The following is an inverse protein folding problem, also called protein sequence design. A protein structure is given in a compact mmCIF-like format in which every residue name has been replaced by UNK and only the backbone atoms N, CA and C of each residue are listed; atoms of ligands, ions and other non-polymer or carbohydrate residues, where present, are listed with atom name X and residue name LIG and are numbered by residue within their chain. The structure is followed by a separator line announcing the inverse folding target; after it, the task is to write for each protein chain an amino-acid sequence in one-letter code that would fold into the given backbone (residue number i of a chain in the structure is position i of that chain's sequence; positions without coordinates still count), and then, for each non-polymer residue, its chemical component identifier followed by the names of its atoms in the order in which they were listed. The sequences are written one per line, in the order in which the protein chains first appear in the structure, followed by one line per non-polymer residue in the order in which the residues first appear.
data_IF_832864255857
#
_entry.id   IF_832864255857
#
_cell.length_a   1.000
_cell.length_b   1.000
_cell.length_c   1.000
_cell.angle_alpha   90.00
_cell.angle_beta   90.00
_cell.angle_gamma   90.00
#
_symmetry.space_group_name_H-M   'P 1'
#
loop_
_entity.id
_entity.type
_entity.pdbx_description
1 polymer ?
#
# COMPACT_ATOMS: atom_id res chain seq x y z
N UNK A 1 -61.29 -22.29 -14.47
CA UNK A 1 -61.67 -23.51 -15.45
C UNK A 1 -60.37 -23.80 -15.82
N UNK A 2 -59.63 -25.22 -15.51
CA UNK A 2 -60.20 -26.15 -15.26
C UNK A 2 -58.51 -26.69 -14.66
N UNK A 3 -58.69 -27.45 -13.92
CA UNK A 3 -58.22 -28.61 -12.88
C UNK A 3 -57.00 -29.55 -13.71
N UNK A 4 -56.08 -29.57 -12.94
CA UNK A 4 -55.40 -30.95 -12.32
C UNK A 4 -55.59 -32.35 -12.87
N UNK A 5 -54.47 -32.95 -13.08
CA UNK A 5 -54.36 -34.03 -12.77
C UNK A 5 -52.98 -35.27 -12.10
N UNK A 6 -52.86 -35.28 -10.84
CA UNK A 6 -51.74 -36.12 -10.74
C UNK A 6 -51.95 -37.42 -10.75
N UNK A 7 -50.26 -37.92 -11.07
CA UNK A 7 -50.59 -39.61 -10.70
C UNK A 7 -49.07 -39.59 -10.28
N UNK A 8 -49.16 -40.38 -9.30
CA UNK A 8 -48.03 -41.30 -8.39
C UNK A 8 -48.49 -43.18 -8.96
N UNK A 9 -47.11 -43.78 -8.46
CA UNK A 9 -47.43 -45.12 -8.64
C UNK A 9 -45.89 -45.11 -8.07
N UNK A 10 -46.37 -46.30 -7.13
CA UNK A 10 -45.58 -47.23 -6.13
C UNK A 10 -45.00 -48.16 -6.59
N UNK A 11 -43.99 -48.85 -5.83
CA UNK A 11 -43.62 -50.24 -5.09
C UNK A 11 -42.84 -51.14 -6.53
N UNK A 12 -42.01 -51.66 -5.85
CA UNK A 12 -42.11 -53.34 -5.61
C UNK A 12 -40.51 -53.22 -5.01
N UNK A 13 -40.40 -53.82 -3.85
CA UNK A 13 -39.34 -54.58 -2.78
C UNK A 13 -38.63 -55.88 -3.75
N UNK A 14 -37.75 -55.74 -4.26
CA UNK A 14 -37.16 -57.56 -4.23
C UNK A 14 -35.48 -57.91 -3.13
N UNK A 15 -36.08 -58.52 -1.93
CA UNK A 15 -35.25 -59.02 -0.99
C UNK A 15 -34.83 -60.37 -1.43
N UNK A 16 -32.80 -60.04 -1.32
CA UNK A 16 -32.65 -61.43 -1.71
C UNK A 16 -31.27 -61.54 -0.95
N UNK A 17 -31.43 -62.49 0.31
CA UNK A 17 -30.54 -63.22 0.81
C UNK A 17 -29.35 -63.51 0.34
N UNK A 18 -28.37 -63.34 0.98
CA UNK A 18 -27.27 -64.17 0.46
C UNK A 18 -26.14 -64.23 1.77
N UNK A 19 -25.67 -65.77 2.07
CA UNK A 19 -25.11 -66.19 3.31
C UNK A 19 -23.48 -65.56 3.19
N UNK A 20 -22.81 -65.47 4.31
CA UNK A 20 -21.82 -65.00 5.05
C UNK A 20 -20.72 -66.33 5.07
N UNK A 21 -19.59 -66.10 4.77
CA UNK A 21 -18.57 -67.20 5.52
C UNK A 21 -17.76 -66.23 6.80
N UNK A 22 -18.00 -66.61 7.79
CA UNK A 22 -16.53 -65.58 8.79
C UNK A 22 -15.33 -65.95 8.56
N UNK A 23 -15.01 -64.98 8.13
CA UNK A 23 -13.69 -65.38 8.33
C UNK A 23 -12.88 -64.69 9.21
N UNK A 24 -12.22 -65.37 10.75
CA UNK A 24 -11.56 -64.86 11.53
C UNK A 24 -10.56 -63.85 11.38
N UNK A 25 -10.19 -62.78 10.93
CA UNK A 25 -9.01 -61.73 11.02
C UNK A 25 -8.81 -61.47 12.29
N UNK A 26 -7.07 -61.89 12.86
CA UNK A 26 -6.48 -61.51 14.01
C UNK A 26 -6.71 -59.61 13.69
N UNK A 27 -6.81 -59.49 15.25
CA UNK A 27 -6.44 -57.97 15.60
C UNK A 27 -4.81 -57.71 16.05
N UNK A 28 -4.42 -57.05 15.36
CA UNK A 28 -3.20 -56.27 15.92
C UNK A 28 -3.28 -55.38 15.91
N UNK A 29 -3.35 -54.51 17.39
CA UNK A 29 -3.27 -53.43 17.86
C UNK A 29 -2.37 -52.81 17.93
N UNK A 30 -2.37 -51.80 16.65
CA UNK A 30 -1.43 -50.70 15.87
C UNK A 30 -1.61 -49.79 17.24
N UNK A 31 -1.07 -49.24 18.55
CA UNK A 31 -0.98 -47.80 19.54
C UNK A 31 -0.68 -46.84 18.59
N UNK A 32 -1.85 -46.44 18.07
CA UNK A 32 -1.62 -44.60 17.76
C UNK A 32 -1.04 -44.09 18.58
N UNK A 33 0.06 -43.83 18.72
CA UNK A 33 0.64 -42.54 19.32
C UNK A 33 0.30 -41.40 18.96
N UNK A 34 -0.81 -40.83 19.75
CA UNK A 34 -1.25 -39.53 19.40
C UNK A 34 -0.20 -38.27 19.87
N UNK A 35 0.57 -37.82 18.73
CA UNK A 35 1.82 -37.04 19.02
C UNK A 35 0.78 -35.82 18.94
N UNK A 36 0.28 -35.60 20.31
CA UNK A 36 -0.50 -34.06 20.60
C UNK A 36 1.07 -33.33 19.93
N UNK A 37 0.87 -33.17 18.86
CA UNK A 37 1.69 -31.54 18.32
C UNK A 37 1.66 -30.39 19.25
N UNK A 38 1.88 -30.30 20.21
CA UNK A 38 1.85 -28.50 20.54
C UNK A 38 1.85 -27.23 19.83
N UNK A 39 0.74 -27.57 19.04
CA UNK A 39 0.62 -26.19 18.11
C UNK A 39 1.36 -24.97 19.17
N UNK A 40 2.75 -24.89 18.60
CA UNK A 40 3.22 -23.25 19.44
C UNK A 40 2.62 -22.42 18.31
N UNK A 41 1.37 -21.60 18.64
CA UNK A 41 0.87 -20.43 18.10
C UNK A 41 2.97 -19.77 17.56
N UNK A 42 3.22 -20.29 16.33
CA UNK A 42 4.15 -18.96 16.12
C UNK A 42 3.42 -17.65 16.67
N UNK A 43 4.36 -17.08 17.41
CA UNK A 43 4.19 -15.36 17.48
C UNK A 43 4.30 -15.41 15.66
N UNK A 44 3.32 -14.20 15.05
CA UNK A 44 3.73 -14.27 13.99
C UNK A 44 4.07 -12.95 14.22
N UNK A 45 5.97 -13.02 13.41
CA UNK A 45 6.89 -12.78 13.33
C UNK A 45 6.58 -11.37 12.65
N UNK A 46 6.23 -10.27 12.97
CA UNK A 46 5.81 -9.10 11.91
C UNK A 46 6.75 -9.05 10.80
N UNK A 47 6.23 -9.41 9.92
CA UNK A 47 7.04 -9.85 8.80
C UNK A 47 7.52 -8.62 7.78
N UNK A 48 8.81 -8.62 7.88
CA UNK A 48 9.80 -7.61 6.62
C UNK A 48 9.11 -7.55 5.59
N UNK A 49 8.63 -6.58 4.56
CA UNK A 49 8.23 -6.69 3.42
C UNK A 49 9.36 -6.95 2.45
N UNK A 50 8.98 -7.34 1.61
CA UNK A 50 9.89 -8.29 0.65
C UNK A 50 10.93 -6.50 0.39
N UNK A 51 12.17 -6.99 -0.35
CA UNK A 51 12.69 -5.81 -0.64
C UNK A 51 12.40 -4.85 -1.62
N UNK A 52 11.49 -5.47 -2.77
CA UNK A 52 10.96 -4.69 -3.47
C UNK A 52 9.56 -5.04 -4.40
N UNK A 53 8.46 -4.25 -3.66
CA UNK A 53 7.19 -4.71 -3.56
C UNK A 53 6.14 -3.44 -4.69
N UNK A 54 5.34 -3.92 -5.16
CA UNK A 54 4.12 -3.25 -6.02
C UNK A 54 3.34 -3.30 -4.57
N UNK A 55 2.70 -1.59 -4.39
CA UNK A 55 1.94 -1.47 -3.14
C UNK A 55 0.97 -0.59 -3.74
N UNK A 56 -0.19 -0.87 -4.40
CA UNK A 56 -0.92 0.22 -5.21
C UNK A 56 -1.81 1.05 -4.01
N UNK A 57 -2.20 2.34 -4.16
CA UNK A 57 -2.72 3.19 -2.93
C UNK A 57 -4.16 2.13 -3.28
N UNK A 58 -4.84 2.51 -2.16
CA UNK A 58 -6.21 2.34 -1.64
C UNK A 58 -6.65 3.44 -0.95
N UNK A 59 -7.86 4.02 -1.64
CA UNK A 59 -8.51 5.32 -1.07
C UNK A 59 -9.60 4.70 -0.10
N UNK A 60 -9.11 4.52 1.45
CA UNK A 60 -9.59 4.48 2.50
C UNK A 60 -11.25 5.54 2.43
N UNK A 61 -10.94 6.74 2.19
CA UNK A 61 -12.60 7.66 2.22
C UNK A 61 -13.31 7.03 0.76
N UNK A 62 -12.82 5.97 0.06
CA UNK A 62 -14.08 5.16 -0.61
C UNK A 62 -14.44 4.34 0.36
N UNK A 63 -15.83 3.95 -0.25
CA UNK A 63 -16.33 2.79 0.50
C UNK A 63 -15.98 1.79 -0.16
N UNK A 64 -15.66 0.63 0.41
CA UNK A 64 -15.02 -0.74 0.34
C UNK A 64 -13.87 -1.40 1.01
N UNK A 65 -13.66 -2.60 1.04
CA UNK A 65 -12.85 -3.53 1.51
C UNK A 65 -11.35 -3.34 0.91
N UNK A 66 -10.13 -2.96 1.88
CA UNK A 66 -9.20 -3.30 0.82
C UNK A 66 -9.03 -5.01 1.29
N UNK A 67 -9.52 -6.05 1.99
CA UNK A 67 -9.19 -7.03 1.75
C UNK A 67 -9.79 -7.87 0.48
N UNK A 68 -11.18 -7.29 -0.31
CA UNK A 68 -11.97 -7.42 -0.95
C UNK A 68 -11.27 -7.32 -2.28
N UNK A 69 -10.77 -6.02 -2.58
CA UNK A 69 -9.60 -5.39 -3.10
C UNK A 69 -8.95 -5.93 -3.89
N UNK A 70 -7.88 -5.90 -2.82
CA UNK A 70 -6.72 -6.92 -2.55
C UNK A 70 -6.70 -8.29 -3.37
N UNK A 71 -7.91 -9.21 -2.85
CA UNK A 71 -7.95 -10.23 -3.43
C UNK A 71 -8.78 -10.51 -4.83
N UNK A 72 -9.50 -9.88 -5.55
CA UNK A 72 -10.13 -9.20 -6.02
C UNK A 72 -9.17 -8.93 -7.52
N UNK A 73 -8.39 -7.81 -7.54
CA UNK A 73 -7.38 -7.47 -8.03
C UNK A 73 -5.96 -8.31 -8.19
N UNK A 74 -5.61 -9.00 -7.04
CA UNK A 74 -4.40 -10.04 -6.89
C UNK A 74 -3.21 -9.17 -6.42
N UNK A 75 -3.42 -7.93 -6.04
CA UNK A 75 -2.39 -6.89 -5.52
C UNK A 75 -2.02 -7.53 -3.62
N UNK A 76 -0.90 -7.64 -3.72
CA UNK A 76 -0.84 -8.60 -2.22
C UNK A 76 -0.65 -7.65 -1.52
N UNK A 77 0.45 -6.42 -1.77
CA UNK A 77 0.57 -5.29 -0.67
C UNK A 77 -0.22 -4.11 -0.69
N UNK A 78 -0.92 -3.29 -0.27
CA UNK A 78 -1.52 -1.76 -0.34
C UNK A 78 -1.25 -0.89 0.54
N UNK A 79 -0.65 0.38 0.11
CA UNK A 79 -0.71 1.31 0.85
C UNK A 79 -1.81 2.01 1.34
N UNK A 80 -2.72 2.10 2.08
CA UNK A 80 -3.65 2.83 2.88
C UNK A 80 -3.66 4.37 2.76
N UNK A 81 -4.19 5.08 1.93
CA UNK A 81 -4.89 6.69 2.39
C UNK A 81 -5.85 7.38 2.69
N UNK A 82 -6.11 7.89 3.57
CA UNK A 82 -4.89 8.30 4.21
C UNK A 82 -5.31 8.37 5.63
N UNK A 83 -4.05 9.16 6.53
CA UNK A 83 -4.42 8.63 8.10
C UNK A 83 -4.37 10.18 8.39
N UNK A 84 -5.11 11.21 9.24
CA UNK A 84 -4.91 12.71 9.43
C UNK A 84 -5.68 12.89 10.70
N UNK A 85 -5.37 14.10 10.79
CA UNK A 85 -5.90 14.56 12.06
C UNK A 85 -7.76 15.21 11.97
N UNK A 86 -8.36 15.56 12.38
CA UNK A 86 -9.72 15.74 12.81
C UNK A 86 -10.33 17.13 12.27
N UNK A 87 -8.66 17.89 12.54
CA UNK A 87 -8.90 19.28 12.87
C UNK A 87 -7.65 19.59 13.00
N UNK A 88 -7.01 21.05 12.12
CA UNK A 88 -6.04 21.69 12.34
C UNK A 88 -5.62 21.89 13.97
N UNK A 89 -4.74 21.88 14.56
CA UNK A 89 -3.83 21.86 15.79
C UNK A 89 -4.75 20.54 16.64
N UNK A 90 -5.11 19.93 16.15
CA UNK A 90 -5.15 18.17 16.70
C UNK A 90 -3.59 17.30 16.88
N UNK A 91 -3.39 16.78 18.08
CA UNK A 91 -2.44 15.72 17.88
C UNK A 91 -3.03 14.49 17.49
N UNK A 92 -4.75 13.94 17.71
CA UNK A 92 -5.00 12.55 17.52
C UNK A 92 -5.15 12.29 16.23
N UNK A 93 -5.36 11.15 16.01
CA UNK A 93 -5.41 11.00 14.25
C UNK A 93 -6.29 9.83 13.99
N UNK A 94 -7.33 10.24 13.50
CA UNK A 94 -7.83 8.80 12.37
C UNK A 94 -7.91 8.99 10.77
N UNK A 95 -8.77 7.55 10.95
CA UNK A 95 -8.57 8.02 9.20
C UNK A 95 -9.76 8.61 8.46
N UNK A 96 -8.93 9.90 7.54
CA UNK A 96 -9.67 10.16 6.69
C UNK A 96 -9.81 11.74 7.26
N UNK A 97 -8.89 12.00 8.81
CA UNK A 97 -9.94 12.81 9.99
C UNK A 97 -10.93 12.53 10.54
N UNK A 98 -11.64 11.41 10.36
CA UNK A 98 -12.90 11.01 10.80
C UNK A 98 -13.41 10.23 11.74
N UNK A 99 -13.25 10.61 13.12
CA UNK A 99 -13.70 10.00 14.25
C UNK A 99 -14.45 9.10 14.53
N UNK A 100 -15.51 8.77 13.34
CA UNK A 100 -16.07 7.69 13.44
C UNK A 100 -14.73 6.18 12.68
N UNK A 101 -14.03 6.68 12.11
CA UNK A 101 -13.32 5.82 11.67
C UNK A 101 -11.37 5.76 12.52
N UNK A 102 -11.83 5.41 13.49
CA UNK A 102 -10.58 5.55 14.68
C UNK A 102 -9.34 4.85 14.07
N UNK A 103 -7.95 4.87 14.43
CA UNK A 103 -6.90 3.83 14.80
C UNK A 103 -7.01 2.78 16.09
N UNK A 104 -7.64 2.18 15.67
CA UNK A 104 -8.15 1.16 16.41
C UNK A 104 -8.50 -0.27 15.01
N UNK A 105 -8.08 -1.29 16.43
CA UNK A 105 -8.29 -2.66 15.10
C UNK A 105 -9.34 -3.41 14.74
N UNK A 106 -10.53 -2.83 15.21
CA UNK A 106 -11.83 -2.73 14.49
C UNK A 106 -12.07 -1.77 13.54
N UNK A 107 -11.08 -1.07 12.82
CA UNK A 107 -11.21 -0.50 11.81
C UNK A 107 -10.01 -1.20 10.82
N UNK A 108 -10.16 -1.63 9.96
CA UNK A 108 -9.14 -2.40 9.46
C UNK A 108 -8.82 -3.57 9.24
N UNK A 109 -8.89 -3.79 11.02
CA UNK A 109 -7.99 -5.09 11.35
C UNK A 109 -8.49 -6.77 10.79
N UNK A 110 -9.62 -6.82 10.50
CA UNK A 110 -9.92 -8.12 9.85
C UNK A 110 -9.45 -8.08 8.28
N UNK A 111 -9.54 -6.91 7.83
CA UNK A 111 -8.98 -6.87 6.45
C UNK A 111 -7.27 -7.04 6.26
N UNK A 112 -7.16 -5.82 7.14
CA UNK A 112 -5.56 -6.91 7.00
C UNK A 112 -4.78 -7.93 7.43
N UNK A 113 -5.89 -8.81 8.38
CA UNK A 113 -5.55 -10.00 8.64
C UNK A 113 -5.59 -11.07 7.27
N UNK A 114 -7.30 -10.69 6.67
CA UNK A 114 -6.87 -11.20 5.46
C UNK A 114 -6.10 -10.96 4.25
N UNK A 115 -5.64 -10.22 4.12
CA UNK A 115 -4.56 -10.07 3.35
C UNK A 115 -3.26 -10.80 3.62
N UNK A 116 -3.13 -10.70 4.70
CA UNK A 116 -1.71 -11.34 5.79
C UNK A 116 -1.90 -13.16 5.13
N UNK A 117 -3.09 -13.05 5.80
CA UNK A 117 -3.54 -14.48 5.07
C UNK A 117 -3.50 -15.42 3.90
N UNK A 118 -3.77 -14.28 2.83
CA UNK A 118 -3.20 -13.77 1.70
C UNK A 118 -1.59 -14.15 1.08
N UNK A 119 -0.43 -13.94 2.74
CA UNK A 119 1.11 -13.53 2.12
C UNK A 119 1.44 -11.84 1.43
N UNK A 120 -0.03 -11.41 1.72
CA UNK A 120 0.23 -9.94 2.10
C UNK A 120 0.44 -8.94 3.29
N UNK A 121 0.41 -8.13 2.88
CA UNK A 121 0.32 -6.76 4.01
C UNK A 121 0.29 -5.65 3.68
N UNK A 122 0.09 -4.37 4.88
CA UNK A 122 -0.52 -2.98 4.04
C UNK A 122 0.57 -2.12 5.00
N UNK A 123 0.60 -0.86 4.34
CA UNK A 123 1.26 0.21 4.13
C UNK A 123 0.37 1.20 4.92
N UNK A 124 0.40 2.15 6.04
CA UNK A 124 -0.55 2.74 6.37
C UNK A 124 0.11 4.31 5.78
N UNK A 125 -0.44 5.22 5.24
CA UNK A 125 -0.26 6.53 4.85
C UNK A 125 -0.87 7.69 5.34
N UNK A 126 0.24 8.58 5.81
CA UNK A 126 -0.44 9.77 6.39
C UNK A 126 -0.03 11.16 5.03
N UNK A 127 -1.17 11.95 5.75
CA UNK A 127 -0.93 13.22 4.79
C UNK A 127 -2.10 13.02 3.35
N UNK A 128 -1.66 13.41 2.43
CA UNK A 128 -2.54 13.69 0.86
C UNK A 128 -2.68 14.64 0.68
N UNK A 129 -3.37 15.24 -0.29
CA UNK A 129 -3.19 16.75 -0.82
C UNK A 129 -4.15 17.43 0.15
N UNK A 130 -5.41 16.60 0.51
CA UNK A 130 -6.52 17.13 1.47
C UNK A 130 -5.76 17.70 2.89
N UNK A 131 -5.35 16.88 3.44
CA UNK A 131 -4.90 16.68 4.24
C UNK A 131 -3.55 17.93 4.59
N UNK A 132 -2.94 18.30 3.86
CA UNK A 132 -1.56 19.28 3.51
C UNK A 132 -2.20 20.29 3.19
N UNK A 133 -3.15 20.27 2.48
CA UNK A 133 -3.94 22.28 2.02
C UNK A 133 -3.92 22.48 3.13
N UNK A 134 -5.40 21.59 3.69
CA UNK A 134 -6.16 22.16 5.12
C UNK A 134 -5.55 22.25 6.79
N UNK A 135 -3.82 21.71 6.37
CA UNK A 135 -3.13 21.89 7.46
C UNK A 135 -3.69 20.86 8.65
N UNK A 136 -4.27 19.07 7.87
CA UNK A 136 -4.71 18.66 9.04
C UNK A 136 -3.23 17.40 9.01
N UNK A 137 -2.49 17.20 7.69
CA UNK A 137 -1.05 16.36 8.32
C UNK A 137 -0.78 16.89 9.55
N UNK A 138 -0.38 15.37 10.44
CA UNK A 138 -0.04 15.28 11.23
C UNK A 138 0.96 16.30 12.01
N UNK A 139 1.73 16.27 11.63
CA UNK A 139 3.31 17.34 11.62
C UNK A 139 3.18 18.80 11.48
N UNK A 140 2.33 19.20 10.42
CA UNK A 140 1.69 20.82 10.52
C UNK A 140 0.40 20.97 11.47
N UNK A 141 -0.42 19.96 11.85
CA UNK A 141 -1.41 19.85 13.02
C UNK A 141 -0.82 20.26 14.24
N UNK A 142 0.07 19.17 14.78
CA UNK A 142 0.68 18.74 15.71
C UNK A 142 1.59 19.55 16.05
N UNK A 143 1.88 20.62 17.31
CA UNK A 143 3.05 21.11 17.18
C UNK A 143 4.05 20.31 18.66
N UNK A 144 4.02 19.09 18.62
CA UNK A 144 4.56 18.55 19.89
C UNK A 144 5.24 17.30 19.27
N UNK A 145 6.61 17.36 18.93
CA UNK A 145 7.22 16.13 18.86
C UNK A 145 6.95 14.44 19.06
N UNK A 146 6.80 14.46 20.47
CA UNK A 146 6.48 13.23 21.38
C UNK A 146 4.54 12.77 20.78
N UNK A 147 4.03 13.68 20.91
CA UNK A 147 2.80 13.12 20.00
C UNK A 147 2.71 12.93 18.81
N UNK A 148 3.27 13.45 17.98
CA UNK A 148 3.96 12.80 16.84
C UNK A 148 4.43 11.62 16.27
N UNK A 149 5.15 11.53 17.34
CA UNK A 149 5.96 10.05 17.17
C UNK A 149 5.26 9.33 17.79
N UNK A 150 3.95 9.44 19.41
CA UNK A 150 3.67 8.79 19.49
C UNK A 150 2.52 8.15 19.01
N UNK A 151 1.68 9.44 17.24
CA UNK A 151 0.82 9.04 16.61
C UNK A 151 1.35 7.56 15.47
N UNK A 152 2.69 8.09 15.43
CA UNK A 152 3.08 6.74 14.41
C UNK A 152 3.17 5.25 15.19
N UNK A 153 3.92 5.74 16.57
CA UNK A 153 4.00 4.30 17.11
C UNK A 153 2.54 3.73 17.66
N UNK A 154 1.43 4.41 17.63
CA UNK A 154 -0.20 4.10 17.50
C UNK A 154 -0.40 2.98 16.72
N UNK A 155 -0.31 4.02 14.89
CA UNK A 155 -0.79 3.37 13.71
C UNK A 155 0.14 2.11 13.55
N UNK A 156 1.56 1.75 13.93
CA UNK A 156 2.48 0.49 13.90
C UNK A 156 2.09 -0.30 15.02
N UNK A 157 1.99 0.01 16.33
CA UNK A 157 1.64 -1.18 17.19
C UNK A 157 -0.08 -1.40 17.18
N UNK A 158 -1.01 -0.56 16.33
CA UNK A 158 -2.45 -0.97 16.47
C UNK A 158 -2.39 -1.92 15.34
N UNK A 159 -1.72 -1.90 13.92
CA UNK A 159 -2.03 -2.57 13.10
C UNK A 159 -1.13 -3.67 12.41
N UNK A 160 0.23 -3.54 13.89
CA UNK A 160 1.30 -4.80 13.47
C UNK A 160 2.21 -4.29 12.08
N UNK A 161 2.45 -3.20 11.76
CA UNK A 161 3.09 -3.22 10.20
C UNK A 161 4.61 -2.63 11.15
N UNK A 162 5.26 -2.53 9.20
CA UNK A 162 7.02 -2.79 9.54
C UNK A 162 7.10 -1.52 8.65
N UNK A 163 6.08 -0.54 8.05
CA UNK A 163 7.05 0.33 7.09
C UNK A 163 5.07 1.38 7.24
N UNK A 164 5.12 2.47 7.60
CA UNK A 164 4.55 4.05 7.13
C UNK A 164 5.28 4.77 5.99
N UNK A 165 3.68 4.67 5.17
CA UNK A 165 4.17 5.90 4.08
C UNK A 165 3.34 7.76 4.38
N UNK A 166 4.53 8.59 4.13
CA UNK A 166 4.34 9.74 4.64
C UNK A 166 3.75 11.07 3.31
N UNK A 167 2.89 10.81 2.59
CA UNK A 167 2.62 11.55 1.58
C UNK A 167 2.58 12.77 1.92
N UNK A 168 3.51 13.79 1.13
CA UNK A 168 3.69 15.51 1.69
C UNK A 168 3.49 15.88 0.14
N UNK A 169 2.31 16.91 0.49
CA UNK A 169 2.43 17.37 -0.82
C UNK A 169 1.73 19.25 0.04
N UNK A 170 2.03 20.03 -1.20
CA UNK A 170 0.89 21.33 -0.89
C UNK A 170 1.62 21.97 -0.12
N UNK A 171 0.31 22.59 0.69
CA UNK A 171 1.46 23.31 2.16
C UNK A 171 2.16 22.84 2.92
N UNK A 172 2.43 21.58 3.01
CA UNK A 172 3.18 20.92 3.67
C UNK A 172 4.77 21.20 3.53
N UNK A 173 5.26 20.74 2.06
CA UNK A 173 5.84 20.95 1.39
C UNK A 173 6.96 22.43 1.81
N UNK A 174 6.11 23.27 2.21
CA UNK A 174 6.43 24.86 2.52
C UNK A 174 6.46 24.70 3.83
N UNK A 175 5.76 24.20 4.99
CA UNK A 175 5.80 24.32 5.91
C UNK A 175 6.72 23.77 6.59
N UNK A 176 8.54 25.06 6.84
CA UNK A 176 9.80 24.28 7.58
C UNK A 176 9.79 23.60 8.66
N UNK A 177 8.64 24.26 9.91
CA UNK A 177 8.25 23.41 11.25
C UNK A 177 7.50 22.31 10.97
N UNK A 178 7.04 22.31 10.33
CA UNK A 178 6.31 21.12 10.03
C UNK A 178 6.88 19.90 9.83
N UNK A 179 7.56 19.99 8.47
CA UNK A 179 8.82 19.33 7.90
C UNK A 179 10.08 18.92 9.22
N UNK A 180 10.39 19.55 9.81
CA UNK A 180 11.27 19.36 10.86
C UNK A 180 10.56 18.88 12.03
N UNK A 181 9.79 19.14 12.48
CA UNK A 181 8.69 17.73 14.02
C UNK A 181 8.38 16.74 12.94
N UNK A 182 8.23 16.26 11.37
CA UNK A 182 7.92 15.90 10.83
C UNK A 182 9.25 14.56 11.01
N UNK A 183 10.40 14.54 10.76
CA UNK A 183 11.61 13.85 10.63
C UNK A 183 11.82 13.99 12.31
N UNK A 184 11.94 15.01 12.94
CA UNK A 184 12.12 14.38 14.58
C UNK A 184 11.42 13.51 14.97
N UNK A 185 10.04 13.44 14.62
CA UNK A 185 8.90 12.31 15.34
C UNK A 185 9.62 11.04 14.75
N UNK A 186 9.97 11.22 13.50
CA UNK A 186 10.30 9.88 13.23
C UNK A 186 12.11 9.45 13.23
N UNK A 187 12.81 9.93 13.89
CA UNK A 187 13.80 9.58 14.95
C UNK A 187 13.72 9.19 16.21
N UNK A 188 12.58 9.69 16.98
CA UNK A 188 12.21 9.33 17.98
C UNK A 188 11.68 7.81 17.73
N UNK A 189 10.83 7.51 16.36
CA UNK A 189 10.13 6.26 16.79
C UNK A 189 11.32 5.22 16.43
N UNK A 190 11.93 5.81 15.62
CA UNK A 190 13.24 4.66 15.39
C UNK A 190 13.98 4.15 16.32
N UNK A 191 14.21 5.10 17.45
CA UNK A 191 14.69 4.93 18.52
C UNK A 191 14.10 4.29 19.41
N UNK A 192 13.06 4.06 19.09
CA UNK A 192 11.71 3.54 20.08
C UNK A 192 12.04 2.11 19.57
N UNK A 193 11.89 1.67 18.05
CA UNK A 193 11.72 0.98 17.32
C UNK A 193 12.82 -0.20 17.54
N UNK A 194 14.11 0.56 17.86
CA UNK A 194 15.05 -0.26 18.29
C UNK A 194 15.38 -0.75 19.58
N UNK A 195 15.09 0.41 20.58
CA UNK A 195 14.65 -0.15 22.21
C UNK A 195 13.36 -1.47 22.14
N UNK A 196 12.76 -1.75 21.33
CA UNK A 196 11.85 -2.59 21.13
C UNK A 196 12.27 -4.05 20.32
N UNK A 197 13.57 -3.63 19.69
CA UNK A 197 13.90 -4.70 18.73
C UNK A 197 13.05 -4.70 16.98
N UNK A 198 12.08 -3.88 17.12
CA UNK A 198 11.06 -3.62 15.96
C UNK A 198 11.71 -3.71 14.80
N UNK A 199 11.56 -3.85 13.62
CA UNK A 199 11.44 -3.47 12.55
C UNK A 199 10.64 -2.18 12.15
N UNK A 200 11.21 -1.20 11.77
CA UNK A 200 10.13 0.32 11.07
C UNK A 200 11.05 0.93 10.37
N UNK A 201 10.03 0.88 9.00
CA UNK A 201 10.69 2.00 7.75
C UNK A 201 9.64 2.69 7.31
N UNK A 202 10.32 4.07 7.04
CA UNK A 202 9.59 5.17 6.51
C UNK A 202 9.71 5.24 4.85
N UNK A 203 8.62 5.48 4.40
CA UNK A 203 8.28 6.10 2.92
C UNK A 203 8.48 7.71 2.83
N UNK A 204 8.73 8.40 1.90
CA UNK A 204 8.96 9.57 1.42
C UNK A 204 8.13 10.07 0.42
N UNK A 205 6.66 9.83 0.42
CA UNK A 205 6.05 10.60 -0.97
C UNK A 205 6.06 11.84 -1.15
N UNK A 206 6.77 12.18 -2.14
CA UNK A 206 6.68 13.96 -2.69
C UNK A 206 6.33 13.76 -4.06
N UNK A 207 5.55 14.95 -4.37
CA UNK A 207 5.19 15.42 -6.02
C UNK A 207 6.72 15.43 -6.41
N UNK A 208 7.01 15.20 -8.27
CA UNK A 208 8.08 15.58 -8.72
C UNK A 208 7.35 16.34 -10.53
N UNK A 209 8.35 16.67 -10.77
CA UNK A 209 8.93 17.38 -12.19
C UNK A 209 9.61 16.12 -12.54
N UNK A 210 9.57 16.19 -14.22
CA UNK A 210 9.97 15.39 -14.97
C UNK A 210 11.75 15.92 -14.81
N UNK A 211 11.83 17.01 -14.53
CA UNK A 211 13.36 17.70 -13.75
C UNK A 211 13.82 17.14 -12.42
N UNK A 212 12.81 15.81 -12.18
CA UNK A 212 13.68 15.96 -10.07
C UNK A 212 12.39 16.63 -9.97
N UNK A 213 12.68 16.04 -8.08
CA UNK A 213 11.80 16.74 -7.27
C UNK A 213 12.73 18.93 -6.87
N UNK A 214 11.29 19.48 -6.63
CA UNK A 214 11.30 20.83 -6.89
C UNK A 214 12.54 20.99 -5.55
N UNK A 215 12.94 22.34 -4.94
CA UNK A 215 13.93 23.09 -3.79
C UNK A 215 12.65 22.25 -2.87
N UNK A 216 11.47 22.53 -3.11
CA UNK A 216 10.35 22.42 -1.25
C UNK A 216 10.71 20.58 -1.27
N UNK A 217 10.74 19.81 -2.26
CA UNK A 217 10.60 18.35 -1.79
C UNK A 217 11.92 18.01 -1.39
N UNK A 218 13.19 18.61 -2.09
CA UNK A 218 14.81 18.32 -1.78
C UNK A 218 14.84 18.53 -0.35
N UNK A 219 14.07 20.02 0.24
CA UNK A 219 14.00 20.51 1.76
C UNK A 219 13.83 19.34 2.53
N UNK A 220 12.51 18.89 2.37
CA UNK A 220 11.60 17.74 3.02
C UNK A 220 13.03 16.96 3.24
N UNK A 221 14.09 16.25 2.39
CA UNK A 221 14.73 15.46 2.72
C UNK A 221 16.35 15.60 3.23
N UNK A 222 16.68 16.79 3.01
CA UNK A 222 17.97 17.69 3.45
C UNK A 222 17.59 17.57 5.19
N UNK A 223 16.28 17.84 5.29
CA UNK A 223 15.35 18.00 6.79
C UNK A 223 15.50 16.84 7.43
N UNK A 224 15.36 15.51 7.08
CA UNK A 224 15.48 13.86 7.45
C UNK A 224 17.07 13.84 7.72
N UNK A 225 17.44 14.22 7.19
CA UNK A 225 18.91 14.00 7.17
C UNK A 225 19.99 14.57 8.02
N UNK A 226 19.32 15.90 8.43
CA UNK A 226 19.89 16.71 9.50
C UNK A 226 19.24 16.67 11.03
N UNK A 227 17.91 15.88 10.80
CA UNK A 227 17.42 15.40 12.50
C UNK A 227 17.66 13.70 12.28
N UNK A 228 18.53 13.26 11.41
CA UNK A 228 19.23 12.21 11.74
C UNK A 228 18.08 11.37 11.26
N UNK A 229 16.74 11.59 11.19
CA UNK A 229 15.93 10.69 10.52
C UNK A 229 16.19 9.46 9.13
N UNK A 230 16.40 8.59 9.27
CA UNK A 230 16.24 7.74 8.28
C UNK A 230 15.28 7.76 6.96
N UNK A 231 16.10 7.78 5.74
CA UNK A 231 14.95 7.49 4.27
C UNK A 231 15.38 6.09 3.72
N UNK A 232 14.07 5.93 4.16
CA UNK A 232 14.27 4.26 3.73
C UNK A 232 14.01 4.61 2.27
N UNK A 233 12.82 4.72 2.03
CA UNK A 233 12.23 4.99 0.38
C UNK A 233 11.96 6.78 0.32
N UNK A 234 12.41 7.03 -0.81
CA UNK A 234 11.68 8.23 -1.66
C UNK A 234 10.74 7.74 -2.68
N UNK A 235 9.48 7.57 -2.68
CA UNK A 235 8.12 7.62 -3.41
C UNK A 235 7.75 8.80 -4.56
N UNK A 236 8.27 9.12 -5.48
CA UNK A 236 8.06 10.08 -6.15
C UNK A 236 6.63 10.01 -7.16
N UNK A 237 6.07 10.83 -7.13
CA UNK A 237 4.82 11.31 -7.64
C UNK A 237 4.80 11.52 -9.01
N UNK A 238 4.42 10.48 -9.89
CA UNK A 238 5.12 10.66 -11.51
C UNK A 238 4.13 11.49 -12.27
N UNK A 239 3.56 12.56 -12.09
CA UNK A 239 2.02 12.52 -12.44
C UNK A 239 1.29 14.18 -12.16
N UNK A 240 0.92 14.37 -12.78
CA UNK A 240 0.06 15.97 -12.19
C UNK A 240 1.37 16.67 -12.76
N UNK A 241 1.82 17.34 -13.34
CA UNK A 241 2.99 18.22 -13.94
C UNK A 241 2.84 19.37 -13.92
N UNK A 242 1.76 19.34 -14.40
CA UNK A 242 0.96 20.84 -14.66
C UNK A 242 1.59 22.06 -15.50
N UNK A 243 2.18 21.37 -16.43
CA UNK A 243 3.56 22.35 -17.45
C UNK A 243 2.92 22.70 -18.45
N UNK A 244 1.28 22.06 -18.98
CA UNK A 244 0.67 22.19 -20.23
C UNK A 244 1.50 21.56 -21.34
N UNK A 245 2.51 20.76 -20.88
CA UNK A 245 2.94 19.92 -22.44
C UNK A 245 2.80 18.29 -22.35
N UNK A 246 2.88 17.71 -23.77
CA UNK A 246 2.44 16.75 -23.92
C UNK A 246 3.11 15.65 -22.91
N UNK A 247 3.04 14.49 -22.36
CA UNK A 247 4.33 13.61 -21.33
C UNK A 247 4.44 12.66 -22.72
N UNK A 248 4.98 11.57 -22.09
CA UNK A 248 5.36 10.51 -22.42
C UNK A 248 5.50 9.78 -21.15
N UNK A 249 4.77 9.56 -20.41
CA UNK A 249 4.91 9.19 -19.34
C UNK A 249 5.81 7.92 -18.55
N UNK A 250 5.66 7.00 -19.05
CA UNK A 250 7.22 5.94 -18.65
C UNK A 250 8.35 6.32 -18.67
N UNK A 251 8.74 7.37 -19.97
CA UNK A 251 9.53 8.15 -19.84
C UNK A 251 10.49 9.28 -19.19
N UNK A 252 9.10 9.89 -18.80
CA UNK A 252 9.16 10.77 -18.07
C UNK A 252 9.45 10.70 -16.28
N UNK A 253 8.76 9.79 -16.13
CA UNK A 253 9.01 8.60 -14.77
C UNK A 253 10.22 8.09 -14.42
N UNK A 254 10.83 7.35 -15.25
CA UNK A 254 12.30 7.04 -15.94
C UNK A 254 13.42 8.25 -15.65
N UNK A 255 12.80 9.32 -16.36
CA UNK A 255 14.06 10.69 -16.09
C UNK A 255 14.04 11.45 -14.74
N UNK A 256 12.72 11.73 -13.93
CA UNK A 256 12.07 11.84 -12.48
C UNK A 256 13.29 11.52 -11.89
N UNK A 257 12.94 9.80 -11.51
CA UNK A 257 13.51 9.15 -11.30
C UNK A 257 15.43 9.11 -10.95
N UNK A 258 15.73 8.93 -12.60
CA UNK A 258 16.97 9.26 -12.66
C UNK A 258 17.53 10.86 -11.73
N UNK A 259 17.17 11.90 -11.78
CA UNK A 259 16.82 12.91 -11.03
C UNK A 259 17.43 12.63 -9.56
N UNK A 260 15.78 12.38 -8.84
CA UNK A 260 15.90 11.34 -7.47
C UNK A 260 16.88 10.78 -7.20
N UNK A 261 17.88 9.94 -8.36
CA UNK A 261 18.93 8.88 -8.02
C UNK A 261 20.30 9.99 -7.47
N UNK A 262 20.37 11.07 -8.40
CA UNK A 262 21.04 12.12 -8.59
C UNK A 262 21.56 13.11 -7.07
N UNK A 263 19.72 13.06 -6.52
CA UNK A 263 19.38 14.03 -5.40
C UNK A 263 19.96 12.85 -4.13
N UNK A 264 19.69 11.78 -3.93
CA UNK A 264 19.98 11.04 -3.17
C UNK A 264 21.60 10.54 -3.01
N UNK A 265 22.25 10.55 -4.07
CA UNK A 265 23.80 10.57 -4.42
C UNK A 265 24.71 11.35 -3.61
N UNK A 266 24.21 12.60 -4.04
CA UNK A 266 24.40 13.95 -2.92
C UNK A 266 24.11 13.80 -1.39
N UNK A 267 23.17 13.70 -0.83
CA UNK A 267 22.33 12.97 0.50
C UNK A 267 23.77 11.86 0.73
N UNK A 268 23.46 10.74 0.15
CA UNK A 268 24.46 9.66 0.82
C UNK A 268 25.40 9.24 -0.28
N UNK A 269 26.37 10.00 -0.33
CA UNK A 269 27.76 9.77 -1.22
C UNK A 269 28.49 8.21 -1.44
N UNK A 270 28.12 7.77 0.13
CA UNK A 270 29.03 6.63 0.18
C UNK A 270 28.12 4.94 0.38
N UNK A 271 26.60 5.68 -0.29
CA UNK A 271 25.98 4.87 -0.96
C UNK A 271 26.36 4.16 -2.34
N UNK A 272 26.55 2.90 -2.45
CA UNK A 272 26.45 1.90 -3.11
C UNK A 272 25.66 2.46 -4.52
N UNK A 273 25.34 2.50 -6.05
CA UNK A 273 24.17 2.88 -6.89
C UNK A 273 23.17 1.80 -6.51
N UNK A 274 23.12 0.34 -6.96
CA UNK A 274 22.03 -0.04 -5.79
C UNK A 274 21.44 -0.35 -4.89
N UNK A 275 22.26 0.47 -3.78
CA UNK A 275 21.73 0.81 -2.33
C UNK A 275 20.54 2.25 -2.88
N UNK A 276 21.38 2.90 -3.45
CA UNK A 276 20.52 4.35 -4.04
C UNK A 276 19.17 3.90 -4.69
N UNK A 277 19.51 3.50 -5.89
CA UNK A 277 17.93 2.57 -7.07
C UNK A 277 17.20 2.04 -5.40
N UNK A 278 17.59 1.58 -4.89
CA UNK A 278 16.36 0.99 -3.57
C UNK A 278 16.25 1.61 -2.96
N UNK A 279 16.77 2.67 -2.46
CA UNK A 279 15.81 4.09 -1.80
C UNK A 279 14.80 4.43 -2.91
N UNK A 280 14.50 3.77 -3.81
CA UNK A 280 13.90 4.99 -4.73
C UNK A 280 12.59 4.18 -5.25
N UNK A 281 11.42 4.84 -4.77
CA UNK A 281 9.66 4.32 -4.82
C UNK A 281 9.60 5.23 -6.25
N UNK A 282 8.78 4.57 -7.20
CA UNK A 282 7.84 5.37 -8.07
C UNK A 282 5.98 5.43 -8.20
N UNK A 283 5.44 6.03 -7.81
CA UNK A 283 3.85 5.63 -8.05
C UNK A 283 3.28 6.83 -9.24
N UNK A 284 2.94 5.84 -9.95
CA UNK A 284 2.07 6.38 -11.46
C UNK A 284 0.45 6.73 -11.03
N UNK A 285 -0.03 7.81 -11.86
CA UNK A 285 -1.56 7.81 -11.81
C UNK A 285 -1.86 7.31 -12.95
N UNK A 286 -2.78 6.17 -12.77
CA UNK A 286 -3.23 5.37 -13.83
C UNK A 286 -4.27 5.59 -14.78
N UNK A 287 -3.74 6.01 -16.32
CA UNK A 287 -4.74 6.67 -17.29
C UNK A 287 -5.07 7.93 -17.29
N UNK A 288 -5.62 8.78 -17.28
CA UNK A 288 -5.56 10.53 -17.15
C UNK A 288 -5.57 10.87 -16.14
N UNK A 289 -4.86 11.28 -15.89
CA UNK A 289 -4.85 11.97 -14.28
C UNK A 289 -5.78 13.04 -13.97
N UNK A 290 -5.37 14.31 -12.91
CA UNK A 290 -5.77 14.78 -12.57
C UNK A 290 -5.96 16.38 -13.39
N UNK A 291 -4.79 16.69 -13.63
CA UNK A 291 -4.32 17.19 -14.86
C UNK A 291 -4.77 17.27 -16.36
N UNK A 292 -5.59 16.18 -16.71
CA UNK A 292 -5.74 15.56 -17.98
C UNK A 292 -5.19 15.41 -19.11
N UNK A 293 -5.59 15.47 -20.41
CA UNK A 293 -5.36 14.87 -21.54
C UNK A 293 -3.75 15.05 -21.72
N UNK A 294 -3.28 15.75 -21.42
CA UNK A 294 -1.87 16.18 -21.76
C UNK A 294 -0.96 15.21 -20.52
N UNK A 295 -1.65 14.72 -19.85
CA UNK A 295 -0.90 13.65 -18.77
C UNK A 295 -1.48 12.16 -18.90
N UNK A 296 -1.56 11.37 -19.41
CA UNK A 296 -2.23 10.16 -19.49
C UNK A 296 -1.00 8.93 -19.39
N UNK A 297 -1.35 8.39 -18.68
CA UNK A 297 -0.30 6.91 -18.10
C UNK A 297 -1.07 5.74 -19.05
N UNK A 298 -0.64 5.42 -20.08
CA UNK A 298 -1.38 4.35 -20.88
C UNK A 298 -0.95 2.86 -20.46
N UNK A 299 -1.84 2.09 -20.99
CA UNK A 299 -1.57 0.26 -20.99
C UNK A 299 -0.24 -0.30 -21.44
N UNK A 300 0.18 1.06 -22.34
CA UNK A 300 1.97 0.47 -22.93
C UNK A 300 2.72 0.78 -22.39
N UNK A 301 2.38 1.91 -21.35
CA UNK A 301 3.40 2.35 -20.46
C UNK A 301 3.79 1.57 -19.43
N UNK A 302 2.63 0.46 -18.85
CA UNK A 302 2.95 -0.08 -17.71
C UNK A 302 4.31 -0.90 -18.11
N UNK A 303 4.31 -1.73 -18.56
CA UNK A 303 5.26 -2.76 -18.79
C UNK A 303 6.76 -2.06 -18.97
N UNK A 304 6.81 -0.92 -19.51
CA UNK A 304 8.32 -0.32 -19.91
C UNK A 304 8.43 0.11 -18.45
N UNK A 305 7.37 0.84 -17.63
CA UNK A 305 8.31 0.81 -16.17
C UNK A 305 8.39 -0.06 -15.22
N UNK A 306 7.60 -1.19 -15.51
CA UNK A 306 8.11 -2.27 -14.68
C UNK A 306 9.48 -3.12 -15.12
N UNK A 307 9.68 -3.04 -16.74
CA UNK A 307 10.88 -3.79 -17.04
C UNK A 307 12.09 -2.87 -16.28
N UNK A 308 12.31 -1.57 -16.56
CA UNK A 308 12.97 -0.63 -16.04
C UNK A 308 13.36 -0.71 -14.83
N UNK A 309 12.47 -0.70 -13.48
CA UNK A 309 12.15 -0.22 -12.59
C UNK A 309 12.57 -1.79 -11.82
N UNK A 310 12.04 -3.04 -12.19
CA UNK A 310 13.04 -4.24 -11.91
C UNK A 310 14.53 -4.28 -12.38
N UNK A 311 14.96 -3.45 -13.43
CA UNK A 311 16.35 -3.58 -13.95
C UNK A 311 17.27 -2.63 -12.91
N UNK A 312 16.36 -1.46 -12.68
CA UNK A 312 17.02 -0.78 -11.75
C UNK A 312 17.57 -1.36 -10.02
N UNK A 313 16.00 -2.36 -9.85
CA UNK A 313 16.18 -2.59 -8.81
C UNK A 313 15.45 -1.76 -7.67
N UNK A 314 14.73 -1.01 -7.72
CA UNK A 314 13.47 -0.27 -7.19
C UNK A 314 13.15 -0.85 -5.78
N UNK A 315 12.74 -0.48 -4.69
CA UNK A 315 12.31 -0.85 -3.53
C UNK A 315 11.09 -0.78 -3.74
N UNK A 316 9.87 0.24 -4.59
CA UNK A 316 8.45 0.08 -4.56
C UNK A 316 8.45 0.72 -5.48
N UNK A 317 6.89 0.35 -6.22
CA UNK A 317 6.29 0.62 -7.36
C UNK A 317 5.04 0.73 -7.15
N UNK A 318 4.39 1.54 -7.47
CA UNK A 318 2.60 2.12 -7.20
C UNK A 318 2.14 2.41 -8.23
N UNK A 319 0.90 3.09 -7.63
CA UNK A 319 0.04 3.89 -8.57
C UNK A 319 -1.39 4.34 -7.72
N UNK A 320 -1.11 5.54 -8.37
CA UNK A 320 -2.75 6.20 -7.94
C UNK A 320 -3.81 5.33 -8.64
N UNK A 321 -4.95 4.82 -8.52
CA UNK A 321 -5.17 3.95 -7.29
C UNK A 321 -5.64 2.94 -7.64
N UNK A 322 -5.68 1.96 -6.57
CA UNK A 322 -6.58 0.61 -6.95
C UNK A 322 -7.87 0.80 -7.49
N UNK A 323 -8.79 1.40 -6.93
CA UNK A 323 -10.17 1.76 -7.24
C UNK A 323 -10.35 2.54 -8.74
N UNK A 324 -9.39 2.48 -8.72
CA UNK A 324 -9.24 3.61 -10.66
C UNK A 324 -8.75 2.60 -11.93
N UNK A 325 -8.52 1.28 -11.38
CA UNK A 325 -7.62 0.33 -12.20
C UNK A 325 -9.06 -0.50 -13.11
N UNK A 326 -9.71 0.35 -13.96
CA UNK A 326 -11.09 -0.39 -14.65
C UNK A 326 -11.24 0.82 -15.46
N UNK A 327 -12.25 0.34 -16.46
CA UNK A 327 -12.39 1.08 -17.96
C UNK A 327 -13.93 1.57 -17.19
N UNK A 328 -14.30 1.93 -16.79
CA UNK A 328 -16.00 2.59 -16.33
C UNK A 328 -16.04 3.60 -16.95
N UNK A 329 -15.60 4.72 -17.21
CA UNK A 329 -15.38 6.06 -17.27
C UNK A 329 -14.41 6.62 -18.33
N UNK A 330 -14.34 6.03 -19.41
CA UNK A 330 -13.24 6.22 -20.51
C UNK A 330 -13.66 7.60 -21.22
N UNK A 331 -12.56 8.46 -20.92
CA UNK A 331 -12.25 9.67 -21.10
C UNK A 331 -12.45 10.84 -20.21
N UNK A 332 -12.59 10.08 -18.84
CA UNK A 332 -12.98 10.65 -17.89
C UNK A 332 -11.72 11.26 -17.16
N UNK A 333 -10.94 12.09 -17.11
CA UNK A 333 -10.06 12.54 -16.14
C UNK A 333 -10.01 12.67 -14.81
N UNK A 334 -9.18 12.56 -13.62
CA UNK A 334 -9.04 12.63 -12.19
C UNK A 334 -9.76 12.14 -11.41
N UNK A 335 -10.61 10.80 -12.34
CA UNK A 335 -11.75 9.93 -11.12
C UNK A 335 -10.94 9.10 -10.13
N UNK A 336 -11.70 9.18 -9.16
CA UNK A 336 -11.00 8.13 -8.14
C UNK A 336 -11.93 6.47 -8.21
N UNK A 337 -12.59 6.54 -9.20
CA UNK A 337 -13.26 5.61 -9.50
C UNK A 337 -12.46 4.28 -10.83
N UNK A 338 -12.17 4.88 -11.79
CA UNK A 338 -11.50 4.73 -13.00
C UNK A 338 -11.07 5.68 -13.62
N UNK A 339 -10.19 4.66 -14.59
CA UNK A 339 -8.90 5.18 -15.22
C UNK A 339 -9.10 6.58 -16.29
N UNK A 340 -10.03 6.53 -16.76
CA UNK A 340 -10.23 7.52 -17.83
C UNK A 340 -9.99 6.73 -19.61
N UNK A 341 -9.81 5.04 -19.15
CA UNK A 341 -9.17 4.35 -20.22
C UNK A 341 -10.08 3.00 -20.80
N UNK A 342 -10.22 2.86 -21.74
CA UNK A 342 -10.70 1.64 -22.26
C UNK A 342 -9.60 0.51 -21.97
N UNK A 343 -10.12 -0.08 -20.45
CA UNK A 343 -9.32 -0.92 -20.24
C UNK A 343 -10.35 -2.05 -19.79
N UNK A 344 -9.68 -3.73 -19.60
CA UNK A 344 -10.21 -4.54 -18.34
C UNK A 344 -9.98 -4.24 -17.17
N UNK A 345 -10.53 -4.40 -15.94
CA UNK A 345 -10.54 -4.26 -14.42
C UNK A 345 -9.30 -4.80 -14.08
N UNK A 346 -8.45 -4.56 -13.31
CA UNK A 346 -7.28 -4.66 -12.66
C UNK A 346 -6.58 -5.03 -13.60
N UNK A 347 -6.45 -4.48 -14.60
CA UNK A 347 -5.21 -4.26 -15.27
C UNK A 347 -4.00 -4.19 -15.67
N UNK A 348 -3.91 -2.69 -14.61
CA UNK A 348 -2.74 -2.50 -14.68
C UNK A 348 -2.07 -2.72 -13.40
N UNK A 349 -2.52 -3.41 -12.55
CA UNK A 349 -2.67 -4.23 -11.17
C UNK A 349 -1.55 -5.81 -12.00
N UNK A 350 -2.60 -6.04 -12.48
CA UNK A 350 -1.52 -7.25 -13.45
C UNK A 350 -0.20 -7.09 -14.48
N UNK A 351 -0.18 -5.83 -14.78
CA UNK A 351 1.00 -5.34 -15.28
C UNK A 351 2.28 -5.30 -14.32
N UNK A 352 2.01 -4.99 -12.80
CA UNK A 352 3.29 -4.20 -12.45
C UNK A 352 3.10 -5.07 -10.92
N UNK A 353 1.98 -6.14 -10.81
CA UNK A 353 2.13 -7.54 -9.73
C UNK A 353 3.38 -7.93 -9.47
N UNK A 354 3.19 -8.72 -10.89
CA UNK A 354 5.20 -9.00 -11.13
C UNK A 354 6.41 -8.58 -10.43
N UNK A 355 6.20 -7.10 -9.76
CA UNK A 355 7.36 -6.50 -9.89
C UNK A 355 7.64 -7.12 -8.23
N UNK A 356 6.54 -7.62 -7.34
CA UNK A 356 6.99 -8.09 -5.84
C UNK A 356 7.87 -9.55 -6.23
N UNK A 357 7.26 -10.62 -7.26
CA UNK A 357 7.64 -11.94 -7.43
C UNK A 357 9.22 -11.69 -7.79
N UNK A 358 9.65 -10.64 -8.31
CA UNK A 358 10.90 -10.59 -9.00
C UNK A 358 12.14 -10.98 -7.33
#
# INVERSE_FOLDING_TARGET
MTRLRSLRMAAALAAAALTIPLLTAATSSAAASSAAGSGQARSASWGRLPDHIFAPYFEAYLKGSPAALAAASGARYLTLAFIQTPKKGSCSIDWNGDKATPISWSVYGSDIAAIRAAGGDVIPSFGGYSADHDGTEIADSCHSVPKIAAAYEKVITTYHVTRLDLDTEDNSLTNKAGINRRNAAIRLVEQWAARCHRLVQFVYTLPTNVAGLDPTGVSVLRSAVSQHARIDIVNIMTFDYYDNKPHEMARDTMTAAGHLFSTLHQLYPMKSARQLWHMIGVTEMIGIDDFGPPEVFKLKDGPVVLHWATAKGLGELSFWALQRDNGGCPGTAGSNTCSGLKQSTWQFTHIFEPFTSW
#
